data_IF_845755225370
#
_entry.id   IF_845755225370
#
_cell.length_a   1.000
_cell.length_b   1.000
_cell.length_c   1.000
_cell.angle_alpha   90.00
_cell.angle_beta   90.00
_cell.angle_gamma   90.00
#
_symmetry.space_group_name_H-M   'P 1'
#
loop_
_entity.id
_entity.type
_entity.pdbx_description
1 polymer ?
#
# COMPACT_ATOMS: atom_id res chain seq x y z
N UNK A 1 -17.00 -8.12 -13.05
CA UNK A 1 -16.85 -7.47 -11.81
C UNK A 1 -16.43 -8.53 -10.91
N UNK A 2 -15.51 -8.78 -9.55
CA UNK A 2 -15.01 -9.42 -8.83
C UNK A 2 -15.35 -8.37 -7.67
N UNK A 3 -15.47 -9.30 -6.40
CA UNK A 3 -15.73 -9.16 -5.40
C UNK A 3 -14.73 -9.93 -4.54
N UNK A 4 -14.58 -9.40 -3.58
CA UNK A 4 -13.75 -9.93 -2.30
C UNK A 4 -13.99 -9.30 -0.69
N UNK A 5 -14.74 -10.18 -0.37
CA UNK A 5 -14.92 -9.93 1.19
C UNK A 5 -13.89 -10.03 1.85
N UNK A 6 -13.60 -8.92 2.84
CA UNK A 6 -12.68 -8.81 4.17
C UNK A 6 -13.72 -8.88 5.43
N UNK A 7 -13.33 -10.01 6.29
CA UNK A 7 -13.80 -10.27 7.46
C UNK A 7 -12.98 -10.16 8.97
N UNK A 8 -12.97 -8.76 8.35
CA UNK A 8 -12.38 -8.08 9.98
C UNK A 8 -13.58 -7.81 10.63
N UNK A 9 -12.88 -7.00 12.25
CA UNK A 9 -13.85 -6.72 13.18
C UNK A 9 -15.18 -5.76 12.68
N UNK A 10 -14.65 -5.00 11.30
CA UNK A 10 -15.68 -4.21 10.58
C UNK A 10 -15.51 -4.85 9.30
N UNK A 11 -16.47 -5.58 9.17
CA UNK A 11 -16.17 -5.99 7.75
C UNK A 11 -16.76 -5.82 6.73
N UNK A 12 -16.43 -5.39 5.40
CA UNK A 12 -16.46 -4.60 4.01
C UNK A 12 -16.06 -5.60 2.67
N UNK A 13 -16.62 -4.80 1.55
CA UNK A 13 -15.95 -5.78 0.46
C UNK A 13 -15.13 -4.19 -0.22
N UNK A 14 -14.47 -5.37 -1.27
CA UNK A 14 -13.30 -4.73 -2.12
C UNK A 14 -14.22 -5.46 -3.54
N UNK A 15 -14.86 -4.31 -4.33
CA UNK A 15 -15.00 -4.47 -5.27
C UNK A 15 -14.13 -4.19 -6.86
N UNK A 16 -14.23 -4.69 -7.47
CA UNK A 16 -12.93 -4.70 -8.58
C UNK A 16 -13.54 -4.97 -9.92
N UNK A 17 -13.30 -4.11 -11.01
CA UNK A 17 -14.03 -3.72 -11.95
C UNK A 17 -13.85 -3.01 -12.93
N UNK A 18 -14.40 -2.55 -14.23
CA UNK A 18 -14.15 -1.82 -15.01
C UNK A 18 -15.18 -0.77 -15.05
N UNK A 19 -15.03 0.43 -15.07
CA UNK A 19 -15.74 1.38 -14.90
C UNK A 19 -17.06 1.52 -13.93
N UNK A 20 -15.81 1.60 -12.58
CA UNK A 20 -16.81 1.28 -11.66
C UNK A 20 -16.56 3.07 -10.57
N UNK A 21 -15.58 3.58 -11.19
CA UNK A 21 -15.82 5.23 -10.57
C UNK A 21 -16.45 5.72 -10.86
N UNK A 22 -17.24 5.94 -12.32
CA UNK A 22 -18.39 6.73 -12.93
C UNK A 22 -19.24 5.84 -12.31
N UNK A 23 -18.99 5.33 -11.35
CA UNK A 23 -20.51 4.18 -10.72
C UNK A 23 -20.55 4.19 -9.66
N UNK A 24 -19.32 4.91 -8.49
CA UNK A 24 -19.12 5.09 -7.61
C UNK A 24 -20.63 5.48 -6.40
N UNK A 25 -21.19 6.48 -6.68
CA UNK A 25 -21.88 6.64 -6.29
C UNK A 25 -23.38 5.83 -5.66
N UNK A 26 -23.61 4.97 -7.03
CA UNK A 26 -24.42 3.28 -7.02
C UNK A 26 -23.97 2.72 -6.17
N UNK A 27 -22.44 2.24 -5.73
CA UNK A 27 -22.02 1.13 -5.38
C UNK A 27 -22.10 1.47 -3.80
N UNK A 28 -21.79 3.13 -3.34
CA UNK A 28 -21.90 3.45 -2.21
C UNK A 28 -22.94 3.37 -1.70
N UNK A 29 -24.25 3.24 -2.34
CA UNK A 29 -25.60 3.27 -1.60
C UNK A 29 -26.23 1.75 -1.71
N UNK A 30 -25.66 0.61 -1.71
CA UNK A 30 -25.27 -0.85 -1.55
C UNK A 30 -25.38 -0.57 0.22
N UNK A 31 -23.66 0.24 0.69
CA UNK A 31 -23.46 0.13 1.95
C UNK A 31 -23.42 1.02 2.83
N UNK A 32 -23.76 2.23 2.08
CA UNK A 32 -24.60 3.83 2.99
C UNK A 32 -25.91 4.62 2.12
N UNK A 33 -26.53 4.64 3.43
CA UNK A 33 -27.35 5.76 2.62
C UNK A 33 -26.80 7.12 2.35
N UNK A 34 -27.58 7.62 1.37
CA UNK A 34 -27.06 8.62 1.39
C UNK A 34 -27.45 9.69 2.04
N UNK A 35 -26.18 11.04 2.17
CA UNK A 35 -25.82 11.58 3.13
C UNK A 35 -24.56 12.94 2.61
N UNK A 36 -24.06 13.26 3.87
CA UNK A 36 -22.95 14.21 3.61
C UNK A 36 -21.49 13.45 3.18
N UNK A 37 -20.90 13.91 1.70
CA UNK A 37 -19.87 13.03 1.34
C UNK A 37 -18.92 14.10 1.09
N UNK A 38 -17.79 13.99 2.25
CA UNK A 38 -16.22 14.78 1.60
C UNK A 38 -15.38 13.87 1.14
N UNK A 39 -15.27 14.25 -0.16
CA UNK A 39 -13.91 13.74 -1.35
C UNK A 39 -13.14 14.17 -0.62
N UNK A 40 -12.02 13.72 0.13
CA UNK A 40 -10.42 13.66 0.82
C UNK A 40 -9.44 13.27 -0.78
N UNK A 41 -9.08 14.30 -1.55
CA UNK A 41 -8.41 14.13 -2.78
C UNK A 41 -7.02 14.90 -2.52
N UNK A 42 -5.85 14.43 -3.44
CA UNK A 42 -5.05 15.48 -3.99
C UNK A 42 -4.97 16.02 -5.65
N UNK A 43 -4.77 17.28 -5.45
CA UNK A 43 -4.79 18.21 -6.76
C UNK A 43 -4.70 17.19 -8.03
N UNK A 44 -3.75 16.57 -7.89
CA UNK A 44 -3.26 15.72 -9.55
C UNK A 44 -4.65 14.78 -9.69
N UNK A 45 -5.22 14.04 -8.63
CA UNK A 45 -6.25 13.51 -8.91
C UNK A 45 -7.55 13.28 -8.78
N UNK A 46 -7.61 14.68 -7.88
CA UNK A 46 -9.04 15.82 -8.45
C UNK A 46 -9.20 16.54 -9.66
N UNK A 47 -7.79 16.97 -10.16
CA UNK A 47 -7.57 17.16 -11.54
C UNK A 47 -8.19 15.95 -12.68
N UNK A 48 -8.41 14.56 -12.65
CA UNK A 48 -8.16 13.63 -12.93
C UNK A 48 -9.58 12.81 -13.21
N UNK A 49 -10.14 13.25 -11.75
CA UNK A 49 -11.36 12.20 -11.69
C UNK A 49 -11.96 12.66 -10.31
N UNK A 50 -12.26 14.06 -9.53
CA UNK A 50 -12.50 14.61 -8.59
C UNK A 50 -14.25 14.68 -8.87
N UNK A 51 -14.33 15.12 -10.00
CA UNK A 51 -15.50 16.01 -10.73
C UNK A 51 -16.74 14.68 -10.98
N UNK A 52 -15.62 13.61 -11.46
CA UNK A 52 -16.13 12.47 -12.23
C UNK A 52 -17.05 11.73 -11.01
N UNK A 53 -16.18 11.73 -9.63
CA UNK A 53 -16.87 10.99 -8.59
C UNK A 53 -17.71 12.00 -7.77
N UNK A 54 -17.75 13.08 -7.58
CA UNK A 54 -18.66 14.58 -7.27
C UNK A 54 -20.16 13.80 -7.65
N UNK A 55 -19.98 14.15 -8.77
CA UNK A 55 -20.76 14.20 -9.85
C UNK A 55 -21.50 12.91 -9.54
N UNK A 56 -20.98 11.51 -9.84
CA UNK A 56 -21.82 10.01 -9.68
C UNK A 56 -22.38 10.25 -8.29
N UNK A 57 -21.72 10.59 -7.14
CA UNK A 57 -22.04 11.00 -5.78
C UNK A 57 -23.58 11.66 -5.24
N UNK A 58 -23.43 12.73 -6.57
CA UNK A 58 -24.73 13.74 -6.76
C UNK A 58 -26.32 13.17 -7.11
N UNK A 59 -25.52 12.33 -8.33
CA UNK A 59 -26.61 11.90 -9.39
C UNK A 59 -26.95 10.38 -7.80
N UNK A 60 -26.66 9.79 -7.02
CA UNK A 60 -27.09 8.80 -6.50
C UNK A 60 -27.39 9.64 -4.85
N UNK A 61 -27.95 10.82 -5.25
CA UNK A 61 -28.73 11.51 -3.82
C UNK A 61 -27.59 12.05 -2.66
N UNK A 62 -26.05 11.66 -2.85
CA UNK A 62 -25.33 12.29 -1.83
C UNK A 62 -25.22 13.75 -1.74
N UNK A 63 -24.80 14.33 -0.72
CA UNK A 63 -24.38 15.89 -0.47
C UNK A 63 -23.40 15.67 -0.32
N UNK A 64 -22.63 15.61 -1.89
CA UNK A 64 -20.78 15.50 -2.37
C UNK A 64 -19.81 16.81 -2.43
N UNK A 65 -18.93 16.88 -1.49
CA UNK A 65 -17.94 18.38 -1.45
C UNK A 65 -16.48 17.34 -2.11
N UNK A 66 -15.55 18.44 -2.21
CA UNK A 66 -14.46 18.27 -2.35
C UNK A 66 -13.64 18.75 -1.35
N UNK A 67 -12.80 18.21 -0.62
CA UNK A 67 -11.25 18.32 0.42
C UNK A 67 -9.86 18.34 -0.34
N UNK A 68 -9.62 18.76 -1.16
CA UNK A 68 -8.35 18.87 -1.83
C UNK A 68 -7.11 19.57 -1.02
N UNK A 69 -5.84 18.63 -1.66
CA UNK A 69 -4.44 19.02 -0.31
C UNK A 69 -3.53 18.68 -1.71
N UNK A 70 -2.56 19.17 -1.41
CA UNK A 70 -1.36 19.31 -2.80
C UNK A 70 -0.85 18.08 -2.74
N UNK A 71 -0.37 17.58 -4.05
CA UNK A 71 0.23 16.13 -4.08
C UNK A 71 1.38 15.90 -3.76
N UNK A 72 1.29 14.52 -3.87
CA UNK A 72 2.96 14.01 -3.27
C UNK A 72 3.41 13.68 -1.92
N UNK A 73 3.84 12.58 -1.16
CA UNK A 73 4.65 12.21 -0.05
C UNK A 73 4.73 13.14 1.39
N UNK A 74 5.25 14.38 0.84
CA UNK A 74 5.46 15.41 1.58
C UNK A 74 4.35 16.19 2.17
N UNK A 75 3.02 15.94 1.76
CA UNK A 75 1.71 16.31 2.53
C UNK A 75 1.04 15.35 3.30
N UNK A 76 1.90 14.04 3.20
CA UNK A 76 1.16 13.07 4.24
C UNK A 76 1.20 13.77 5.79
N UNK A 77 0.76 14.61 5.99
CA UNK A 77 1.41 15.56 7.21
C UNK A 77 0.64 15.99 8.33
N UNK A 78 0.71 16.00 9.54
CA UNK A 78 -0.37 16.30 10.59
C UNK A 78 -1.01 17.62 10.11
N UNK A 79 -0.57 18.63 9.59
CA UNK A 79 -1.31 19.73 9.42
C UNK A 79 -2.20 20.01 8.24
N UNK A 80 -2.06 18.57 7.32
CA UNK A 80 -2.85 18.56 6.03
C UNK A 80 -4.12 17.80 6.85
N UNK A 81 -3.99 17.01 7.64
CA UNK A 81 -4.81 16.20 8.81
C UNK A 81 -5.67 17.38 9.20
N UNK A 82 -4.79 18.16 9.93
CA UNK A 82 -5.59 19.67 10.48
C UNK A 82 -6.19 20.35 9.17
N UNK A 83 -6.12 20.70 8.30
CA UNK A 83 -6.74 21.37 7.12
C UNK A 83 -7.85 20.67 6.81
N UNK A 84 -7.54 19.31 6.78
CA UNK A 84 -8.83 18.27 6.48
C UNK A 84 -9.72 18.35 7.16
N UNK A 85 -9.85 18.29 9.00
CA UNK A 85 -10.56 17.88 9.91
C UNK A 85 -11.09 19.31 9.69
N UNK A 86 -10.63 20.96 10.04
CA UNK A 86 -11.80 21.64 9.63
C UNK A 86 -11.93 21.84 8.38
N UNK A 87 -12.00 21.44 7.35
CA UNK A 87 -12.63 21.18 6.45
C UNK A 87 -14.06 20.60 6.52
N UNK A 88 -14.07 19.49 7.63
CA UNK A 88 -15.63 18.78 7.98
C UNK A 88 -15.93 19.44 8.53
N UNK A 89 -15.58 20.03 9.43
CA UNK A 89 -16.29 20.98 10.72
C UNK A 89 -17.03 21.94 10.22
N UNK A 90 -16.22 23.01 8.97
CA UNK A 90 -17.45 23.52 8.78
C UNK A 90 -18.11 23.24 7.79
N UNK A 91 -18.28 22.12 7.42
CA UNK A 91 -19.35 21.57 6.65
C UNK A 91 -20.01 20.27 7.65
N UNK A 92 -20.80 21.18 8.91
CA UNK A 92 -20.79 20.01 10.16
C UNK A 92 -21.23 18.79 9.60
N UNK A 93 -19.96 17.80 9.63
CA UNK A 93 -20.53 16.72 8.95
C UNK A 93 -20.69 15.73 10.60
N UNK A 94 -21.72 14.42 10.42
CA UNK A 94 -22.12 13.95 11.43
C UNK A 94 -21.43 12.61 11.39
N UNK A 95 -21.96 11.65 12.74
CA UNK A 95 -21.43 10.04 12.72
C UNK A 95 -21.52 9.19 11.36
N UNK A 96 -23.16 9.97 10.94
CA UNK A 96 -24.19 9.30 9.79
C UNK A 96 -23.55 9.66 8.58
N UNK A 97 -22.33 10.65 8.27
CA UNK A 97 -21.63 11.18 6.84
C UNK A 97 -20.36 10.55 6.66
N UNK A 98 -19.80 10.74 5.82
CA UNK A 98 -19.01 9.85 5.22
C UNK A 98 -17.78 10.68 4.87
N UNK A 99 -16.62 9.96 4.65
CA UNK A 99 -15.41 10.95 4.11
C UNK A 99 -14.49 9.44 2.56
N UNK A 100 -15.05 10.31 1.67
CA UNK A 100 -14.54 9.01 0.29
C UNK A 100 -13.07 9.59 0.20
N UNK A 101 -12.19 8.89 0.39
CA UNK A 101 -10.52 8.67 -0.02
C UNK A 101 -10.36 8.10 -1.13
N UNK A 102 -9.99 9.36 -2.04
CA UNK A 102 -10.17 9.23 -3.80
C UNK A 102 -8.70 9.41 -4.38
N UNK A 103 -7.72 8.73 -4.46
CA UNK A 103 -6.43 8.61 -4.88
C UNK A 103 -5.34 7.46 -4.06
N UNK A 104 -4.09 7.62 -4.66
CA UNK A 104 -3.30 6.85 -4.13
C UNK A 104 -3.58 6.65 -2.97
N UNK A 105 -1.92 5.54 -2.19
CA UNK A 105 -1.73 5.65 -0.43
C UNK A 105 -2.06 6.62 0.43
N UNK A 106 -1.25 8.12 -0.33
CA UNK A 106 -1.47 8.96 0.63
C UNK A 106 -2.68 10.07 0.79
N UNK A 107 -3.87 9.89 -0.48
CA UNK A 107 -4.75 10.26 -0.02
C UNK A 107 -5.99 9.21 0.68
N UNK A 108 -5.64 7.98 0.41
CA UNK A 108 -6.44 7.19 1.38
C UNK A 108 -6.02 7.14 3.18
N UNK A 109 -4.54 7.24 3.05
CA UNK A 109 -4.13 7.38 4.37
C UNK A 109 -4.15 8.35 5.05
N UNK A 110 -4.36 9.57 4.79
CA UNK A 110 -4.97 10.47 5.33
C UNK A 110 -6.06 10.79 5.92
N UNK A 111 -7.12 10.84 4.30
CA UNK A 111 -8.53 10.86 4.69
C UNK A 111 -9.08 9.72 5.44
N UNK A 112 -8.16 8.17 5.58
CA UNK A 112 -9.16 7.32 6.60
C UNK A 112 -8.73 7.90 8.07
N UNK A 113 -7.35 7.97 8.15
CA UNK A 113 -7.28 8.69 9.36
C UNK A 113 -7.55 10.01 9.51
N UNK A 114 -8.23 10.88 8.64
CA UNK A 114 -9.55 12.12 8.90
C UNK A 114 -10.58 11.47 9.74
N UNK A 115 -11.33 10.25 9.05
CA UNK A 115 -12.35 9.69 9.51
C UNK A 115 -12.01 9.35 10.83
N UNK A 116 -11.39 8.50 11.22
CA UNK A 116 -10.93 7.70 12.46
C UNK A 116 -11.03 8.85 13.17
N UNK A 117 -10.58 9.57 13.32
CA UNK A 117 -10.05 10.91 14.57
C UNK A 117 -11.65 11.83 14.64
N UNK A 118 -12.33 11.98 13.49
CA UNK A 118 -13.18 13.16 13.40
C UNK A 118 -14.51 12.40 13.85
N UNK A 119 -15.11 13.40 14.74
CA UNK A 119 -16.46 13.10 15.61
C UNK A 119 -16.28 11.81 16.27
N UNK A 120 -14.68 11.22 16.76
CA UNK A 120 -14.50 9.81 17.09
C UNK A 120 -14.72 8.94 16.72
N UNK A 121 -14.55 8.95 15.07
CA UNK A 121 -14.56 7.86 13.98
C UNK A 121 -15.92 8.06 13.09
N UNK A 122 -15.89 8.49 12.37
CA UNK A 122 -17.15 8.26 11.07
C UNK A 122 -16.54 7.45 9.78
N UNK A 123 -17.32 6.61 9.40
CA UNK A 123 -17.12 5.44 8.13
C UNK A 123 -16.67 6.50 7.25
N UNK A 124 -15.75 5.91 6.80
CA UNK A 124 -14.83 5.88 5.08
C UNK A 124 -14.99 5.00 4.01
N UNK A 125 -14.89 5.50 2.66
CA UNK A 125 -14.86 4.63 1.24
C UNK A 125 -13.49 5.07 0.72
N UNK A 126 -12.59 3.98 0.08
CA UNK A 126 -11.71 4.33 -0.50
C UNK A 126 -11.72 3.79 -2.20
N UNK A 127 -11.44 4.40 -2.82
CA UNK A 127 -11.27 4.48 -4.50
C UNK A 127 -10.11 4.69 -4.53
N UNK A 128 -8.87 3.57 -4.96
CA UNK A 128 -7.57 3.50 -4.94
C UNK A 128 -7.85 4.32 -6.54
N UNK A 129 -6.64 4.92 -6.67
CA UNK A 129 -6.28 5.33 -7.97
C UNK A 129 -4.88 4.66 -8.69
N UNK A 130 -4.12 4.09 -7.61
CA UNK A 130 -2.75 3.82 -7.76
C UNK A 130 -3.02 2.60 -7.80
N UNK A 131 -2.28 1.24 -8.52
CA UNK A 131 -2.29 0.23 -8.63
C UNK A 131 -1.28 -0.48 -7.22
N UNK A 132 -0.63 0.33 -6.76
CA UNK A 132 -0.02 0.15 -5.21
C UNK A 132 -1.30 0.28 -4.35
N UNK A 133 -2.32 1.22 -4.11
CA UNK A 133 -3.21 1.32 -3.13
C UNK A 133 -4.43 0.39 -3.84
N UNK A 134 -4.83 -0.01 -4.88
CA UNK A 134 -5.17 -1.40 -5.08
C UNK A 134 -4.98 -3.11 -5.16
N UNK A 135 -4.26 -2.62 -4.81
CA UNK A 135 -3.44 -4.27 -4.23
C UNK A 135 -3.06 -4.21 -2.84
N UNK A 136 -2.48 -3.30 -2.14
CA UNK A 136 -2.23 -2.81 -0.85
C UNK A 136 -2.73 -2.24 0.04
N UNK A 137 -2.31 -0.82 0.04
CA UNK A 137 -2.55 0.16 1.04
C UNK A 137 -3.98 0.92 1.29
N UNK A 138 -4.82 0.19 0.66
CA UNK A 138 -6.58 0.31 0.17
C UNK A 138 -6.80 -0.70 1.56
N UNK A 139 -6.09 -1.85 2.13
CA UNK A 139 -6.95 -2.97 2.68
C UNK A 139 -6.00 -2.94 4.01
N UNK A 140 -6.92 -3.36 5.09
CA UNK A 140 -6.21 -4.08 6.52
C UNK A 140 -6.63 -2.63 7.37
N UNK A 141 -6.99 -1.47 6.93
CA UNK A 141 -7.26 -0.52 7.43
C UNK A 141 -6.11 0.38 8.14
N UNK A 142 -5.29 0.10 7.94
CA UNK A 142 -3.70 1.31 8.33
C UNK A 142 -4.03 2.33 7.84
N UNK A 143 -4.49 3.35 8.39
CA UNK A 143 -4.75 5.04 8.33
C UNK A 143 -3.25 5.46 9.28
N UNK A 144 -2.78 6.82 8.45
CA UNK A 144 -1.65 7.55 8.81
C UNK A 144 -1.20 8.59 8.51
N UNK A 145 -0.43 9.79 9.17
CA UNK A 145 0.25 10.71 8.38
C UNK A 145 1.76 10.42 9.10
N UNK A 146 2.64 10.86 8.22
CA UNK A 146 4.11 11.66 8.82
C UNK A 146 3.98 12.67 9.76
N UNK A 147 5.48 11.93 10.60
CA UNK A 147 5.75 13.49 11.64
C UNK A 147 7.49 13.45 11.29
N UNK A 148 7.90 14.32 11.77
CA UNK A 148 9.16 14.74 11.39
C UNK A 148 10.29 13.41 12.16
N UNK A 149 9.87 12.73 13.10
CA UNK A 149 10.43 11.70 13.56
C UNK A 149 10.54 10.30 12.44
N UNK A 150 9.50 10.30 11.50
CA UNK A 150 9.45 9.32 10.86
C UNK A 150 7.54 8.98 10.00
N UNK A 151 8.06 7.90 8.86
CA UNK A 151 6.78 7.75 8.69
C UNK A 151 5.76 7.11 9.03
N UNK A 152 4.55 6.83 8.85
CA UNK A 152 3.23 6.53 9.32
C UNK A 152 3.65 6.00 10.71
N UNK A 153 3.76 7.00 11.85
CA UNK A 153 4.09 7.24 13.28
C UNK A 153 2.55 7.78 14.00
N UNK A 154 2.02 8.12 13.47
CA UNK A 154 0.40 8.99 13.77
C UNK A 154 -0.58 8.39 12.81
N UNK A 155 -1.22 7.58 13.08
CA UNK A 155 -2.44 6.91 12.63
C UNK A 155 -3.40 6.06 13.79
N UNK A 156 -4.27 5.40 12.66
CA UNK A 156 -5.38 4.37 13.62
C UNK A 156 -5.22 3.25 12.88
N UNK A 157 -6.14 2.30 13.14
CA UNK A 157 -6.54 0.81 12.03
C UNK A 157 -8.07 1.51 12.28
N UNK A 158 -8.67 1.85 11.24
CA UNK A 158 -9.77 1.99 10.76
C UNK A 158 -10.52 1.53 9.49
N UNK A 159 -11.49 0.47 9.46
CA UNK A 159 -11.83 -0.23 8.27
C UNK A 159 -12.82 0.82 7.25
N UNK A 160 -12.16 0.94 6.10
CA UNK A 160 -12.96 1.37 5.33
C UNK A 160 -14.47 0.36 4.97
N UNK A 161 -16.03 1.14 4.94
CA UNK A 161 -17.05 0.39 4.68
C UNK A 161 -17.05 -0.27 3.26
N UNK A 162 -16.31 0.28 2.30
CA UNK A 162 -15.96 -0.28 0.96
C UNK A 162 -14.58 0.40 0.05
N UNK A 163 -14.23 -0.81 -0.75
CA UNK A 163 -13.04 -0.40 -1.51
C UNK A 163 -13.62 -0.61 -3.17
N UNK A 164 -13.63 0.41 -3.82
CA UNK A 164 -13.87 0.16 -4.75
C UNK A 164 -12.52 0.46 -6.36
N UNK A 165 -11.88 -0.67 -6.39
CA UNK A 165 -10.74 -0.42 -7.54
C UNK A 165 -11.77 -0.69 -9.18
N UNK A 166 -11.34 0.61 -9.63
CA UNK A 166 -11.15 0.34 -11.06
C UNK A 166 -10.32 0.06 -11.81
N UNK A 167 -10.60 -0.67 -12.59
CA UNK A 167 -9.16 -1.73 -13.62
C UNK A 167 -9.14 -0.78 -14.80
N UNK A 168 -9.92 0.04 -15.08
CA UNK A 168 -10.07 1.50 -16.35
C UNK A 168 -8.57 2.00 -15.66
N UNK A 169 -9.24 2.51 -14.40
CA UNK A 169 -7.85 4.01 -13.99
C UNK A 169 -6.33 3.35 -13.92
N UNK A 170 -6.83 2.05 -13.29
CA UNK A 170 -5.44 1.53 -13.15
C UNK A 170 -4.47 1.33 -13.91
N UNK A 171 -5.44 0.87 -15.45
CA UNK A 171 -4.46 0.57 -16.51
C UNK A 171 -4.07 1.46 -17.36
N UNK A 172 -4.53 2.97 -17.18
CA UNK A 172 -4.12 3.91 -17.60
C UNK A 172 -3.64 4.83 -16.65
N UNK A 173 -2.35 4.13 -16.05
CA UNK A 173 -1.53 5.02 -15.36
C UNK A 173 -0.25 5.12 -16.01
N UNK A 174 0.56 6.07 -15.61
CA UNK A 174 2.23 5.83 -16.11
C UNK A 174 2.44 4.69 -15.95
N UNK A 175 3.75 4.01 -16.42
CA UNK A 175 4.24 2.83 -16.25
C UNK A 175 5.32 3.06 -15.29
N UNK A 176 6.05 4.16 -14.53
CA UNK A 176 6.37 4.54 -13.24
C UNK A 176 5.35 3.86 -12.14
N UNK A 177 4.07 4.22 -11.95
CA UNK A 177 3.11 4.49 -10.94
C UNK A 177 2.74 2.67 -11.44
N UNK A 178 2.74 2.02 -12.47
CA UNK A 178 2.30 0.81 -12.39
C UNK A 178 3.26 -0.11 -11.95
N UNK A 179 4.64 0.14 -12.18
CA UNK A 179 6.35 -0.75 -11.67
C UNK A 179 6.04 -0.48 -9.84
N UNK A 180 5.35 0.74 -10.08
CA UNK A 180 5.48 0.96 -8.02
C UNK A 180 5.34 -0.20 -7.52
N UNK A 181 3.60 -0.15 -7.65
CA UNK A 181 2.45 -0.75 -7.45
C UNK A 181 3.14 -2.30 -8.10
N UNK A 182 3.84 -2.78 -9.06
CA UNK A 182 4.26 -4.53 -9.10
C UNK A 182 5.10 -4.83 -8.20
N UNK A 183 6.01 -4.05 -7.53
CA UNK A 183 6.56 -4.55 -6.20
C UNK A 183 6.07 -5.49 -5.22
N UNK A 184 5.01 -4.78 -4.91
CA UNK A 184 3.90 -5.39 -4.42
C UNK A 184 3.14 -6.54 -4.11
N UNK A 185 2.68 -7.06 -5.65
CA UNK A 185 2.31 -8.23 -6.92
C UNK A 185 3.17 -9.16 -6.71
N UNK A 186 4.83 -9.04 -6.62
CA UNK A 186 5.68 -9.76 -6.96
C UNK A 186 6.12 -10.42 -5.60
N UNK A 187 6.01 -8.92 -4.08
CA UNK A 187 5.89 -9.83 -2.68
C UNK A 187 4.85 -10.70 -3.04
N UNK A 188 3.80 -10.26 -3.19
CA UNK A 188 2.57 -11.42 -2.64
C UNK A 188 2.67 -12.44 -3.29
N UNK A 189 3.31 -12.97 -4.34
CA UNK A 189 4.04 -14.30 -5.41
C UNK A 189 4.90 -14.66 -4.31
N UNK A 190 5.82 -13.84 -4.21
CA UNK A 190 6.93 -15.06 -3.29
C UNK A 190 6.53 -15.33 -1.99
N UNK A 191 5.54 -14.52 -1.53
CA UNK A 191 5.04 -14.66 -0.17
C UNK A 191 4.09 -16.06 -0.01
N UNK A 192 3.51 -16.19 -1.31
CA UNK A 192 2.47 -17.74 -1.00
C UNK A 192 1.92 -17.96 -2.51
N UNK A 193 2.22 -17.44 -3.55
CA UNK A 193 1.22 -17.27 -4.56
C UNK A 193 2.12 -17.89 -5.69
N UNK A 194 3.33 -18.82 -6.19
CA UNK A 194 3.45 -19.01 -7.34
C UNK A 194 3.21 -18.60 -8.36
N UNK A 195 1.79 -18.92 -9.04
CA UNK A 195 1.12 -18.80 -9.71
C UNK A 195 0.89 -17.26 -10.18
N UNK A 196 0.90 -16.40 -9.61
CA UNK A 196 0.71 -14.73 -9.49
C UNK A 196 2.12 -14.43 -9.45
N UNK A 197 3.29 -14.89 -9.01
CA UNK A 197 4.51 -14.62 -9.23
C UNK A 197 4.52 -15.08 -10.84
N UNK A 198 4.31 -16.48 -11.60
CA UNK A 198 4.54 -16.20 -12.80
C UNK A 198 3.68 -15.35 -13.70
N UNK A 199 2.69 -15.01 -13.04
CA UNK A 199 2.50 -13.70 -14.25
C UNK A 199 2.86 -12.29 -14.24
N UNK A 200 3.93 -11.69 -12.95
CA UNK A 200 4.33 -10.76 -12.70
C UNK A 200 5.97 -11.37 -13.60
N UNK A 201 6.13 -12.45 -14.26
CA UNK A 201 7.44 -12.75 -15.16
C UNK A 201 7.19 -12.74 -16.72
N UNK A 202 5.76 -12.32 -16.76
CA UNK A 202 5.12 -12.06 -18.07
C UNK A 202 5.19 -10.56 -18.77
N UNK A 203 5.50 -10.09 -20.00
CA UNK A 203 5.69 -8.80 -20.30
C UNK A 203 3.87 -8.45 -20.33
N UNK A 204 3.59 -9.08 -20.44
CA UNK A 204 1.77 -8.85 -20.69
C UNK A 204 0.91 -9.07 -19.08
N UNK A 205 1.63 -8.97 -18.19
CA UNK A 205 1.04 -9.02 -17.01
C UNK A 205 -0.51 -8.00 -16.77
N UNK A 206 -0.28 -7.07 -17.68
CA UNK A 206 -0.73 -5.73 -17.22
C UNK A 206 -2.56 -5.90 -17.74
N UNK A 207 -2.91 -7.09 -18.69
CA UNK A 207 -3.47 -7.17 -19.19
C UNK A 207 -4.82 -8.12 -18.09
N UNK A 208 -4.39 -8.58 -17.61
CA UNK A 208 -4.70 -9.49 -16.08
C UNK A 208 -4.99 -8.53 -15.08
N UNK A 209 -4.95 -7.35 -15.21
CA UNK A 209 -4.89 -6.26 -13.82
C UNK A 209 -5.97 -6.89 -12.98
N UNK A 210 -6.94 -7.22 -13.29
CA UNK A 210 -8.33 -7.33 -12.37
C UNK A 210 -8.40 -8.69 -11.61
N UNK A 211 -7.22 -9.59 -12.53
CA UNK A 211 -7.25 -10.87 -11.71
C UNK A 211 -5.91 -10.48 -10.61
N UNK A 212 -5.51 -10.11 -10.98
CA UNK A 212 -4.41 -9.55 -10.15
C UNK A 212 -4.67 -8.93 -9.22
N UNK A 213 -5.19 -7.93 -9.21
CA UNK A 213 -5.86 -7.36 -7.94
C UNK A 213 -6.64 -7.81 -7.26
N UNK A 214 -7.43 -8.85 -7.66
CA UNK A 214 -8.15 -9.93 -6.65
C UNK A 214 -7.44 -10.54 -6.07
N UNK A 215 -6.91 -10.94 -7.15
CA UNK A 215 -5.38 -12.53 -6.40
C UNK A 215 -4.73 -11.56 -4.84
N UNK A 216 -4.17 -10.32 -5.11
CA UNK A 216 -3.47 -9.84 -4.64
C UNK A 216 -4.36 -9.24 -2.56
N UNK A 217 -5.17 -9.07 -3.41
CA UNK A 217 -5.92 -8.43 -2.46
C UNK A 217 -6.66 -9.85 -1.10
N UNK A 218 -6.72 -10.98 -2.01
CA UNK A 218 -7.24 -12.26 -1.19
C UNK A 218 -5.83 -12.75 -0.60
N UNK A 219 -5.07 -12.68 -0.67
CA UNK A 219 -4.22 -12.74 0.00
C UNK A 219 -3.68 -11.96 0.72
N UNK A 220 -3.95 -10.53 0.58
CA UNK A 220 -3.65 -9.80 2.08
C UNK A 220 -4.44 -9.79 3.14
N UNK A 221 -5.89 -10.19 2.61
CA UNK A 221 -7.35 -10.52 3.20
C UNK A 221 -7.06 -11.58 4.56
N UNK A 222 -6.45 -12.91 3.93
CA UNK A 222 -6.31 -14.10 4.64
C UNK A 222 -5.14 -13.86 5.84
N UNK A 223 -4.03 -12.71 5.47
CA UNK A 223 -3.54 -12.27 6.58
C UNK A 223 -3.56 -11.39 7.63
N UNK A 224 -4.28 -10.51 7.26
CA UNK A 224 -5.19 -9.56 7.84
C UNK A 224 -6.42 -9.80 8.63
N UNK A 225 -6.91 -11.09 8.43
CA UNK A 225 -8.00 -11.60 8.86
C UNK A 225 -7.63 -12.37 9.59
N UNK A 226 -6.41 -13.44 9.80
CA UNK A 226 -5.45 -14.06 11.08
C UNK A 226 -4.81 -12.88 11.91
N UNK A 227 -4.42 -11.75 11.43
CA UNK A 227 -3.62 -10.81 12.69
C UNK A 227 -4.07 -9.34 11.89
N UNK A 228 -5.24 -8.58 12.57
CA UNK A 228 -6.04 -7.67 12.38
C UNK A 228 -4.79 -6.69 12.56
N UNK A 229 -4.42 -6.54 13.92
CA UNK A 229 -3.42 -5.49 14.31
C UNK A 229 -2.00 -5.58 14.19
N UNK A 230 -1.71 -6.66 13.47
CA UNK A 230 -0.13 -6.82 13.12
C UNK A 230 0.77 -6.94 13.74
N UNK A 231 0.63 -8.19 15.01
CA UNK A 231 0.90 -8.54 16.12
C UNK A 231 1.70 -9.98 15.63
N UNK A 232 1.62 -10.29 14.75
CA UNK A 232 2.17 -11.93 14.38
C UNK A 232 2.09 -12.03 13.40
N UNK A 233 1.16 -12.92 12.29
CA UNK A 233 1.44 -13.81 11.18
C UNK A 233 1.49 -12.33 9.98
N UNK A 234 0.74 -11.27 10.17
CA UNK A 234 0.44 -9.92 9.26
C UNK A 234 2.07 -9.65 8.65
N UNK A 235 3.23 -9.86 9.74
CA UNK A 235 4.35 -9.94 9.56
C UNK A 235 5.04 -9.96 8.46
N UNK A 236 4.72 -11.34 7.90
CA UNK A 236 5.41 -11.64 6.94
C UNK A 236 4.67 -10.74 5.33
N UNK A 237 4.04 -9.52 5.26
CA UNK A 237 3.55 -8.67 4.37
C UNK A 237 4.80 -7.61 4.59
N UNK A 238 5.81 -7.58 5.14
CA UNK A 238 7.20 -6.93 5.69
C UNK A 238 8.61 -7.48 4.69
N UNK A 239 8.44 -8.59 3.66
CA UNK A 239 9.03 -9.09 3.09
C UNK A 239 9.76 -8.00 2.27
N UNK A 240 11.22 -8.17 2.35
CA UNK A 240 11.77 -6.24 1.46
C UNK A 240 11.82 -5.55 2.51
N UNK A 241 10.76 -5.02 3.30
CA UNK A 241 10.41 -4.10 3.73
C UNK A 241 11.35 -2.93 4.76
N UNK A 242 12.05 -4.55 5.32
CA UNK A 242 13.20 -3.96 6.25
C UNK A 242 14.84 -3.28 5.60
N UNK A 243 14.81 -4.33 4.14
CA UNK A 243 15.87 -3.21 3.39
C UNK A 243 15.41 -2.20 2.66
N UNK A 244 14.03 -2.28 2.06
CA UNK A 244 13.65 -1.33 1.25
C UNK A 244 13.33 0.02 1.80
N UNK A 245 12.72 0.02 3.11
CA UNK A 245 12.70 1.58 4.26
C UNK A 245 14.37 2.43 3.89
N UNK A 246 15.27 1.39 4.17
CA UNK A 246 16.87 1.73 4.70
C UNK A 246 16.89 2.09 3.11
N UNK A 247 16.61 1.82 2.05
CA UNK A 247 17.21 2.27 0.85
C UNK A 247 15.94 3.51 0.43
N UNK A 248 14.80 3.34 0.81
CA UNK A 248 14.20 4.58 0.74
C UNK A 248 14.89 5.68 1.36
N UNK A 249 15.09 5.18 2.85
CA UNK A 249 15.80 6.94 3.87
C UNK A 249 17.02 7.13 2.89
N UNK A 250 18.33 5.75 2.96
CA UNK A 250 19.37 6.54 2.36
C UNK A 250 18.98 6.88 1.28
N UNK A 251 18.35 6.94 0.33
CA UNK A 251 18.14 7.56 -1.57
C UNK A 251 17.44 9.31 -0.99
N UNK A 252 17.13 9.83 0.41
CA UNK A 252 16.23 10.61 1.00
C UNK A 252 14.84 10.53 0.21
N UNK A 253 13.93 9.77 -0.05
CA UNK A 253 13.02 9.38 -0.45
C UNK A 253 13.04 9.92 -1.82
N UNK A 254 13.62 9.90 -2.70
CA UNK A 254 13.87 9.91 -4.26
C UNK A 254 13.88 8.75 -5.15
N UNK A 255 13.67 7.31 -4.45
CA UNK A 255 13.07 6.10 -4.57
C UNK A 255 12.10 5.99 -4.54
N UNK A 256 11.34 5.33 -5.18
CA UNK A 256 9.83 5.15 -4.85
C UNK A 256 9.96 3.90 -3.62
N UNK A 257 8.40 3.66 -2.91
CA UNK A 257 8.06 2.99 -1.69
C UNK A 257 8.38 1.07 -2.69
N UNK A 258 8.07 1.10 -4.01
CA UNK A 258 8.01 -0.10 -5.00
C UNK A 258 9.29 -0.54 -4.98
N UNK A 259 10.29 0.33 -5.57
CA UNK A 259 11.24 0.65 -5.65
C UNK A 259 12.10 -0.20 -4.47
N UNK A 260 12.19 0.13 -3.74
CA UNK A 260 12.48 0.45 -2.04
C UNK A 260 12.60 -0.86 -2.35
N UNK A 261 11.17 -1.66 -2.38
CA UNK A 261 10.71 -3.15 -1.85
C UNK A 261 11.60 -3.95 -2.92
N UNK A 262 11.12 -3.81 -3.96
CA UNK A 262 11.84 -4.48 -5.07
C UNK A 262 12.93 -4.91 -4.76
N UNK A 263 14.04 -3.97 -4.47
CA UNK A 263 15.29 -4.14 -4.33
C UNK A 263 15.62 -4.98 -2.90
N UNK A 264 15.05 -4.43 -2.24
CA UNK A 264 15.06 -5.42 -0.38
C UNK A 264 14.41 -6.55 -0.67
N UNK A 265 13.63 -6.76 -1.47
CA UNK A 265 13.43 -8.31 -1.66
C UNK A 265 14.39 -9.22 -2.36
N UNK A 266 14.92 -8.91 -3.33
CA UNK A 266 16.39 -9.07 -3.87
C UNK A 266 17.55 -9.36 -2.78
N UNK A 267 17.87 -8.56 -1.78
CA UNK A 267 18.84 -8.37 -1.09
C UNK A 267 17.78 -9.51 0.15
N UNK A 268 16.53 -9.81 0.55
CA UNK A 268 15.86 -10.93 1.41
C UNK A 268 16.37 -12.03 1.24
N UNK A 269 16.13 -12.08 -0.27
CA UNK A 269 16.52 -13.28 -0.80
C UNK A 269 17.93 -13.86 -1.02
N UNK A 270 18.88 -13.09 -1.17
CA UNK A 270 20.63 -12.91 -1.07
C UNK A 270 20.90 -13.38 0.99
N UNK A 271 20.49 -12.82 1.23
CA UNK A 271 20.54 -12.86 2.78
C UNK A 271 20.15 -14.36 3.27
N UNK A 272 19.41 -14.50 2.95
CA UNK A 272 18.85 -16.12 3.33
C UNK A 272 19.40 -17.55 2.45
N UNK A 273 20.57 -16.88 1.51
CA UNK A 273 21.41 -17.62 0.86
C UNK A 273 20.27 -18.34 -0.26
N UNK A 274 19.21 -17.57 -0.65
CA UNK A 274 18.31 -18.39 -1.69
C UNK A 274 18.83 -17.88 -2.84
N UNK A 275 19.50 -18.50 -3.38
CA UNK A 275 20.09 -18.18 -5.18
C UNK A 275 19.14 -17.90 -5.92
N UNK A 276 18.29 -18.86 -6.50
CA UNK A 276 17.43 -19.08 -7.60
C UNK A 276 16.22 -18.11 -6.83
N UNK A 277 16.08 -18.04 -5.96
CA UNK A 277 14.96 -17.04 -5.53
C UNK A 277 15.46 -15.61 -5.66
N UNK A 278 16.31 -15.37 -5.52
CA UNK A 278 17.02 -14.02 -5.93
C UNK A 278 16.82 -13.76 -6.98
N UNK A 279 17.68 -14.96 -7.88
CA UNK A 279 17.53 -14.49 -9.57
C UNK A 279 16.33 -14.56 -9.80
N UNK A 280 15.25 -14.96 -9.48
CA UNK A 280 13.83 -14.99 -9.89
C UNK A 280 13.28 -13.24 -9.44
N UNK A 281 13.20 -13.26 -8.25
CA UNK A 281 13.06 -11.56 -8.36
C UNK A 281 13.66 -10.64 -9.46
N UNK A 282 15.12 -11.25 -9.12
CA UNK A 282 15.52 -9.79 -10.02
C UNK A 282 14.77 -10.36 -11.91
N UNK A 283 14.86 -11.24 -11.80
CA UNK A 283 14.14 -11.10 -13.29
C UNK A 283 12.53 -11.01 -13.12
N UNK A 284 11.90 -10.84 -12.06
CA UNK A 284 10.48 -10.48 -12.41
C UNK A 284 10.67 -8.45 -12.31
N UNK A 285 11.95 -8.04 -11.73
CA UNK A 285 11.74 -7.08 -11.35
C UNK A 285 12.17 -5.95 -12.43
N UNK A 286 13.08 -6.71 -13.28
CA UNK A 286 13.34 -5.95 -14.62
C UNK A 286 12.11 -6.20 -15.63
N UNK A 287 11.49 -7.66 -14.85
CA UNK A 287 10.34 -7.70 -16.25
C UNK A 287 9.26 -6.41 -15.98
N UNK A 288 8.87 -6.03 -14.74
CA UNK A 288 8.57 -4.78 -14.21
C UNK A 288 8.91 -3.52 -14.07
N UNK A 289 9.76 -3.34 -14.76
CA UNK A 289 10.90 -2.31 -15.13
C UNK A 289 11.31 -1.39 -13.37
N UNK A 290 11.53 -2.48 -12.39
CA UNK A 290 12.00 -2.10 -11.21
C UNK A 290 13.06 -2.13 -10.89
N UNK A 291 13.58 -0.79 -10.20
CA UNK A 291 15.33 -1.41 -9.92
C UNK A 291 16.12 -2.50 -9.87
N UNK A 292 16.98 -3.54 -10.20
CA UNK A 292 17.85 -4.37 -9.32
C UNK A 292 18.94 -4.16 -8.30
N UNK A 293 19.47 -3.25 -8.62
CA UNK A 293 20.62 -2.39 -7.21
C UNK A 293 20.60 -1.22 -7.20
N UNK A 294 21.22 -0.83 -5.71
CA UNK A 294 21.32 0.75 -5.74
C UNK A 294 22.94 0.87 -5.55
N UNK A 295 23.43 2.15 -5.22
CA UNK A 295 24.58 2.36 -4.98
C UNK A 295 24.95 2.72 -3.74
N UNK A 296 24.21 2.30 -2.73
CA UNK A 296 24.62 2.34 -0.94
C UNK A 296 25.05 1.40 -0.35
N UNK A 297 26.38 1.85 0.47
CA UNK A 297 27.00 0.38 1.15
C UNK A 297 25.78 -0.46 2.18
N UNK A 298 26.75 -1.44 2.25
CA UNK A 298 25.62 -2.17 3.23
C UNK A 298 25.43 -1.72 4.70
N UNK A 299 26.41 -1.04 5.33
CA UNK A 299 26.38 -0.66 6.73
C UNK A 299 25.60 0.87 6.71
N UNK A 300 26.11 1.79 5.24
CA UNK A 300 24.85 2.31 5.81
C UNK A 300 23.57 2.34 5.62
N UNK A 301 22.85 1.54 4.60
CA UNK A 301 22.25 0.62 4.74
C UNK A 301 21.56 0.15 6.33
N UNK A 302 22.19 -0.77 6.87
CA UNK A 302 22.03 -1.19 8.05
C UNK A 302 21.83 -0.27 9.09
N UNK A 303 22.21 1.46 9.19
CA UNK A 303 22.23 2.14 10.02
C UNK A 303 21.25 2.91 9.51
N UNK A 304 20.87 3.67 8.47
CA UNK A 304 19.74 3.70 8.25
C UNK A 304 18.16 2.54 8.68
N UNK A 305 18.82 1.47 8.24
CA UNK A 305 17.19 0.57 9.35
C UNK A 305 17.22 0.76 10.63
N UNK A 306 18.10 0.75 11.07
CA UNK A 306 18.42 0.60 12.56
C UNK A 306 17.64 2.02 13.52
N UNK A 307 17.53 2.94 12.30
CA UNK A 307 16.27 4.26 13.09
C UNK A 307 15.48 3.44 12.65
N UNK A 308 14.53 3.23 12.43
CA UNK A 308 13.03 2.42 12.08
C UNK A 308 12.41 1.77 13.50
N UNK A 309 11.40 2.01 13.52
CA UNK A 309 10.85 1.62 15.16
C UNK A 309 10.27 0.29 15.32
N UNK A 310 11.18 -0.75 14.20
CA UNK A 310 10.56 -2.12 14.45
C UNK A 310 11.56 -3.37 15.71
N UNK A 311 11.99 -2.08 16.09
CA UNK A 311 12.79 -2.96 17.46
C UNK A 311 11.94 -3.33 18.16
N UNK A 312 12.13 -4.69 18.90
CA UNK A 312 11.56 -5.13 20.34
C UNK A 312 12.93 -5.13 20.75
N UNK A 313 13.41 -4.38 21.80
CA UNK A 313 14.95 -4.54 22.55
C UNK A 313 16.12 -4.72 21.58
N UNK A 314 16.48 -5.69 21.45
CA UNK A 314 17.98 -5.38 20.13
C UNK A 314 18.01 -7.06 19.50
N UNK A 315 16.50 -7.05 19.25
CA UNK A 315 16.01 -8.27 17.95
C UNK A 315 15.49 -7.64 16.84
N UNK A 316 15.35 -7.77 15.89
CA UNK A 316 14.32 -7.28 14.72
C UNK A 316 14.12 -8.32 14.17
N UNK A 317 12.81 -8.63 13.84
CA UNK A 317 12.19 -9.56 12.43
C UNK A 317 12.46 -9.07 11.22
N UNK A 318 13.22 -10.31 10.49
CA UNK A 318 13.37 -10.18 9.09
C UNK A 318 12.45 -11.47 8.14
N UNK A 319 11.49 -10.81 7.09
CA UNK A 319 10.96 -11.73 6.80
C UNK A 319 11.94 -12.22 5.35
N UNK A 320 11.89 -13.75 5.20
CA UNK A 320 13.15 -14.29 4.50
C UNK A 320 12.61 -15.52 4.08
N UNK A 321 12.80 -15.59 2.22
CA UNK A 321 11.93 -16.22 1.13
C UNK A 321 12.92 -17.64 1.06
N UNK A 322 11.89 -19.06 1.98
CA UNK A 322 12.74 -20.16 1.70
C UNK A 322 12.46 -20.66 -0.22
N UNK A 323 11.68 -20.28 -0.69
CA UNK A 323 11.39 -20.90 -2.01
C UNK A 323 10.20 -19.34 -2.62
N UNK A 324 9.79 -19.56 -3.82
CA UNK A 324 8.78 -18.58 -4.30
C UNK A 324 7.57 -18.86 -3.68
N UNK A 325 6.53 -18.51 -3.19
CA UNK A 325 5.24 -19.09 -2.27
C UNK A 325 5.65 -19.12 -0.71
N UNK A 326 7.26 -19.23 -0.59
CA UNK A 326 7.06 -19.87 0.95
C UNK A 326 7.67 -18.66 1.34
N UNK A 327 7.50 -18.17 3.18
CA UNK A 327 8.62 -17.32 3.67
C UNK A 327 8.48 -17.92 5.01
N UNK A 328 9.23 -16.88 5.52
CA UNK A 328 9.25 -17.77 7.34
C UNK A 328 9.76 -16.14 7.86
N UNK A 329 9.59 -16.20 9.03
CA UNK A 329 10.10 -14.78 9.90
C UNK A 329 11.11 -15.30 10.68
N UNK A 330 12.23 -14.56 10.59
CA UNK A 330 13.55 -15.05 11.09
C UNK A 330 13.67 -13.67 12.25
N UNK A 331 13.81 -13.99 13.37
CA UNK A 331 14.39 -12.86 14.45
C UNK A 331 16.53 -13.14 14.75
N UNK A 332 16.72 -11.83 14.68
CA UNK A 332 17.80 -11.74 14.14
C UNK A 332 18.39 -10.72 15.41
N UNK A 333 19.56 -10.88 16.11
CA UNK A 333 20.39 -9.71 16.69
C UNK A 333 20.53 -8.19 16.08
N UNK A 334 20.15 -7.60 16.39
CA UNK A 334 20.51 -6.26 15.76
C UNK A 334 21.86 -5.95 14.99
N UNK A 335 22.87 -6.34 15.69
CA UNK A 335 24.11 -6.40 15.51
C UNK A 335 24.63 -7.38 14.21
N UNK A 336 23.77 -8.20 13.56
CA UNK A 336 23.54 -9.37 12.64
C UNK A 336 22.95 -8.49 11.51
N UNK A 337 22.00 -7.55 11.82
CA UNK A 337 22.10 -6.81 10.17
C UNK A 337 22.95 -6.26 8.92
N UNK A 338 23.76 -5.84 9.77
CA UNK A 338 24.64 -5.53 8.29
C UNK A 338 25.24 -6.57 7.82
N UNK A 339 25.60 -7.88 8.21
CA UNK A 339 26.08 -9.29 7.46
C UNK A 339 24.99 -9.55 6.89
N UNK A 340 23.48 -9.07 7.59
CA UNK A 340 22.66 -9.69 6.34
C UNK A 340 22.48 -8.70 5.08
N UNK A 341 22.71 -7.71 4.92
CA UNK A 341 22.69 -6.99 4.22
C UNK A 341 23.60 -6.81 3.37
N UNK A 342 25.16 -6.95 3.50
CA UNK A 342 26.03 -7.68 2.66
C UNK A 342 26.11 -8.91 2.23
N UNK A 343 25.82 -9.97 3.00
CA UNK A 343 25.28 -11.52 2.20
C UNK A 343 24.15 -11.05 1.15
N UNK A 344 23.35 -10.39 1.34
CA UNK A 344 22.19 -9.96 0.30
C UNK A 344 22.93 -9.21 -0.58
N UNK A 345 23.02 -8.47 -0.64
CA UNK A 345 23.91 -7.41 -1.37
C UNK A 345 25.28 -8.12 -2.49
N UNK A 346 25.83 -8.32 -1.91
CA UNK A 346 26.57 -9.71 -2.90
C UNK A 346 26.42 -10.73 -3.80
N UNK A 347 25.36 -11.13 -2.70
CA UNK A 347 24.17 -12.22 -3.82
C UNK A 347 23.92 -11.58 -4.98
N UNK A 348 22.87 -10.44 -4.91
CA UNK A 348 22.36 -9.82 -5.76
C UNK A 348 23.68 -9.66 -7.32
N UNK A 349 24.73 -8.46 -6.77
CA UNK A 349 25.78 -8.69 -7.18
C UNK A 349 26.55 -9.62 -7.79
N UNK A 350 26.25 -11.08 -7.56
CA UNK A 350 26.98 -12.23 -8.20
C UNK A 350 26.30 -12.76 -8.93
N UNK A 351 24.48 -11.83 -9.30
CA UNK A 351 23.31 -12.24 -10.32
C UNK A 351 23.89 -10.99 -11.48
N UNK A 352 23.80 -9.78 -11.29
CA UNK A 352 23.75 -9.29 -12.18
C UNK A 352 24.98 -9.16 -13.22
#
# INVERSE_FOLDING_TARGET
MQTVHIGTSHPYDVLIGEGLLPQAGVQLREVVAPCQAAIVTDATVDTLYGEAVERSLREAGYAAFRCVFPAGERHKRWNTLGEILESLARRPLTRSDIVVALGGGVPGDVAGFAAAVYARGIRFIQIPTTLLAAVDSSVGGKTAVDLEAGKNLAGAFHQPALVLSDCAVIRALPPALLSDGAAEIIKYGVLTDPELFEWMCRPDWTQRIGEIIARSVSIKRDLVEADEYDNGVRQLLNLGHTFGHAIEKCSDFTLSHGQGVAVGMAIAAGAAGQREVCRAILDANRNCNLPLSIPYAPEQLAAAALSDKKRKGDRINLVLPDAIGHCHLESIEVTELPDAFRRGMSMVEALL
#
